data_IF_401610034070
#
_entry.id   IF_401610034070
#
_cell.length_a   1.000
_cell.length_b   1.000
_cell.length_c   1.000
_cell.angle_alpha   90.00
_cell.angle_beta   90.00
_cell.angle_gamma   90.00
#
_symmetry.space_group_name_H-M   'P 1'
#
loop_
_entity.id
_entity.type
_entity.pdbx_description
1 polymer ?
#
# COMPACT_ATOMS: atom_id res chain seq x y z
N UNK A 1 -7.57 -45.96 -2.62
CA UNK A 1 -7.64 -45.49 -3.99
C UNK A 1 -7.24 -43.47 -3.91
N UNK A 2 -6.38 -43.52 -4.43
CA UNK A 2 -5.97 -41.63 -4.29
C UNK A 2 -6.42 -41.33 -5.78
N UNK A 3 -7.42 -40.48 -5.29
CA UNK A 3 -7.96 -39.67 -6.54
C UNK A 3 -7.25 -38.52 -7.46
N UNK A 4 -7.53 -38.35 -8.26
CA UNK A 4 -6.98 -37.45 -9.18
C UNK A 4 -7.14 -35.69 -8.94
N UNK A 5 -6.53 -34.69 -8.65
CA UNK A 5 -6.81 -33.32 -8.46
C UNK A 5 -8.04 -33.17 -9.50
N UNK A 6 -8.96 -32.59 -9.03
CA UNK A 6 -9.92 -32.02 -9.16
C UNK A 6 -9.87 -30.89 -9.97
N UNK A 7 -10.00 -30.62 -11.02
CA UNK A 7 -9.61 -29.11 -12.06
C UNK A 7 -11.06 -28.16 -11.84
N UNK A 8 -10.44 -26.99 -11.74
CA UNK A 8 -11.06 -26.55 -11.23
C UNK A 8 -12.01 -25.71 -11.47
N UNK A 9 -13.27 -25.91 -11.37
CA UNK A 9 -15.21 -26.42 -11.72
C UNK A 9 -15.32 -24.70 -11.17
N UNK A 10 -16.40 -24.19 -12.17
CA UNK A 10 -16.58 -23.11 -11.96
C UNK A 10 -18.54 -23.07 -10.61
N UNK A 11 -17.84 -21.93 -9.36
CA UNK A 11 -18.78 -22.29 -8.31
C UNK A 11 -20.72 -22.59 -9.02
N UNK A 12 -20.98 -22.44 -9.66
CA UNK A 12 -21.97 -23.05 -10.12
C UNK A 12 -22.50 -24.40 -10.29
N UNK A 13 -21.12 -25.05 -10.70
CA UNK A 13 -21.43 -26.58 -11.15
C UNK A 13 -21.34 -27.62 -9.98
N UNK A 14 -20.05 -27.31 -9.40
CA UNK A 14 -19.43 -27.92 -8.32
C UNK A 14 -20.13 -28.66 -7.23
N UNK A 15 -21.46 -28.17 -7.02
CA UNK A 15 -22.11 -29.44 -5.87
C UNK A 15 -22.19 -30.51 -6.90
N UNK A 16 -22.74 -30.64 -8.06
CA UNK A 16 -23.42 -31.82 -8.56
C UNK A 16 -21.92 -32.62 -9.20
N UNK A 17 -21.05 -32.17 -9.59
CA UNK A 17 -20.05 -33.04 -10.02
C UNK A 17 -19.17 -33.59 -9.18
N UNK A 18 -18.95 -32.57 -7.76
CA UNK A 18 -18.29 -33.13 -6.56
C UNK A 18 -19.06 -34.75 -6.14
N UNK A 19 -20.82 -34.16 -6.12
CA UNK A 19 -21.40 -35.05 -5.25
C UNK A 19 -21.12 -36.73 -6.21
N UNK A 20 -20.70 -36.39 -7.53
CA UNK A 20 -21.52 -37.63 -8.39
C UNK A 20 -19.57 -38.65 -8.65
N UNK A 21 -18.62 -37.46 -8.58
CA UNK A 21 -17.19 -37.96 -8.15
C UNK A 21 -16.70 -38.49 -6.96
N UNK A 22 -17.04 -37.95 -5.80
CA UNK A 22 -17.01 -38.51 -4.90
C UNK A 22 -18.05 -39.71 -4.25
N UNK A 23 -19.38 -39.55 -5.52
CA UNK A 23 -20.44 -40.94 -5.14
C UNK A 23 -19.96 -42.08 -5.18
N UNK A 24 -18.49 -42.32 -6.40
CA UNK A 24 -18.44 -42.65 -7.71
C UNK A 24 -17.12 -43.47 -7.10
N UNK A 25 -16.10 -42.34 -6.56
CA UNK A 25 -14.82 -43.25 -5.74
C UNK A 25 -15.49 -44.28 -4.43
N UNK A 26 -16.70 -43.70 -3.68
CA UNK A 26 -16.93 -44.59 -2.02
C UNK A 26 -17.99 -45.78 -2.69
N UNK A 27 -18.21 -45.62 -3.83
CA UNK A 27 -19.20 -46.74 -4.90
C UNK A 27 -17.69 -47.75 -5.00
N UNK A 28 -16.78 -47.52 -5.52
CA UNK A 28 -15.61 -48.41 -6.05
C UNK A 28 -15.10 -48.66 -4.96
N UNK A 29 -14.84 -47.96 -3.47
CA UNK A 29 -14.20 -48.72 -2.54
C UNK A 29 -15.15 -49.44 -1.87
N UNK A 30 -16.92 -49.54 -2.17
CA UNK A 30 -17.48 -50.46 -1.74
C UNK A 30 -17.68 -51.86 -1.98
N UNK A 31 -17.18 -51.95 -3.04
CA UNK A 31 -17.20 -53.15 -4.00
C UNK A 31 -15.91 -53.37 -3.99
N UNK A 32 -14.97 -53.08 -3.88
CA UNK A 32 -13.33 -53.96 -3.72
C UNK A 32 -13.18 -54.04 -2.00
N UNK A 33 -14.30 -53.51 -0.69
CA UNK A 33 -14.46 -54.48 -0.23
C UNK A 33 -15.00 -55.33 0.32
N UNK A 34 -16.43 -55.04 -0.60
CA UNK A 34 -17.54 -56.16 -1.04
C UNK A 34 -16.69 -57.93 -1.40
N UNK A 35 -16.05 -57.12 -2.58
CA UNK A 35 -15.03 -58.23 -3.34
C UNK A 35 -13.95 -58.90 -2.67
N UNK A 36 -13.02 -58.29 -1.56
CA UNK A 36 -11.95 -58.53 -0.42
C UNK A 36 -12.77 -59.80 0.27
N UNK A 37 -13.93 -59.50 0.70
CA UNK A 37 -14.61 -60.61 1.65
C UNK A 37 -14.21 -61.95 1.41
N UNK A 38 -14.04 -62.44 -0.08
CA UNK A 38 -14.69 -63.87 -0.56
C UNK A 38 -12.96 -64.33 -0.35
N UNK A 39 -11.37 -63.04 -0.31
CA UNK A 39 -10.62 -63.62 0.18
C UNK A 39 -10.27 -63.73 1.77
N UNK A 40 -11.12 -62.86 2.46
CA UNK A 40 -10.48 -63.06 3.62
C UNK A 40 -11.50 -63.88 4.61
N UNK A 41 -12.82 -63.60 4.28
CA UNK A 41 -13.50 -64.49 5.26
C UNK A 41 -13.37 -66.33 5.18
N UNK A 42 -12.82 -66.82 4.21
CA UNK A 42 -12.23 -68.13 4.52
C UNK A 42 -11.05 -68.35 5.48
N UNK A 43 -10.21 -67.45 5.46
CA UNK A 43 -8.86 -67.08 6.43
C UNK A 43 -9.26 -66.91 7.99
N UNK A 44 -10.39 -66.28 7.97
CA UNK A 44 -10.95 -66.38 9.50
C UNK A 44 -11.28 -67.58 9.90
N UNK A 45 -10.46 -68.30 11.40
CA UNK A 45 -11.12 -69.38 11.91
C UNK A 45 -12.01 -69.02 12.98
N UNK A 46 -11.39 -67.93 13.54
CA UNK A 46 -12.60 -67.57 15.09
C UNK A 46 -13.97 -67.01 14.77
N UNK A 47 -14.76 -67.86 15.31
CA UNK A 47 -16.69 -68.16 15.01
C UNK A 47 -17.20 -66.32 15.84
N UNK A 48 -15.97 -66.22 16.46
CA UNK A 48 -16.50 -64.38 16.88
C UNK A 48 -16.36 -63.09 16.29
N UNK A 49 -15.11 -63.18 15.20
CA UNK A 49 -14.83 -62.03 14.32
C UNK A 49 -15.46 -62.46 12.79
N UNK A 50 -16.04 -63.64 12.62
CA UNK A 50 -16.91 -63.77 11.45
C UNK A 50 -17.53 -63.09 10.84
N UNK A 51 -18.97 -62.85 11.62
CA UNK A 51 -20.00 -61.97 11.42
C UNK A 51 -19.50 -60.44 11.25
N UNK A 52 -19.16 -60.17 12.24
CA UNK A 52 -18.27 -58.35 11.80
C UNK A 52 -17.33 -58.43 10.62
N UNK A 53 -16.35 -59.32 10.28
CA UNK A 53 -16.02 -59.39 8.78
C UNK A 53 -17.02 -59.64 7.74
N UNK A 54 -17.70 -60.45 7.93
CA UNK A 54 -18.92 -60.79 7.17
C UNK A 54 -20.14 -58.84 6.96
N UNK A 55 -20.27 -58.23 7.84
CA UNK A 55 -21.33 -57.12 8.17
C UNK A 55 -20.45 -55.94 7.68
N UNK A 56 -19.09 -55.79 7.77
CA UNK A 56 -18.59 -54.58 7.61
C UNK A 56 -18.52 -54.21 6.49
N UNK A 57 -18.76 -54.83 5.09
CA UNK A 57 -19.08 -53.92 3.93
C UNK A 57 -19.95 -53.03 3.90
N UNK A 58 -21.01 -53.85 4.31
CA UNK A 58 -22.56 -53.77 4.62
C UNK A 58 -22.79 -52.75 5.28
N UNK A 59 -22.49 -52.66 6.36
CA UNK A 59 -22.42 -51.44 7.49
C UNK A 59 -22.18 -49.97 6.85
N UNK A 60 -20.46 -50.49 6.09
CA UNK A 60 -19.48 -49.08 5.49
C UNK A 60 -20.71 -48.63 4.50
N UNK A 61 -21.54 -49.05 3.63
CA UNK A 61 -22.25 -49.14 3.00
C UNK A 61 -23.41 -48.07 2.68
N UNK A 62 -24.09 -48.43 4.14
CA UNK A 62 -25.00 -47.39 4.64
C UNK A 62 -24.64 -45.78 5.14
N UNK A 63 -23.52 -45.88 4.97
CA UNK A 63 -22.66 -44.63 5.27
C UNK A 63 -22.45 -43.34 4.55
N UNK A 64 -22.46 -44.21 3.09
CA UNK A 64 -22.89 -43.73 2.04
C UNK A 64 -22.97 -42.16 1.82
N UNK A 65 -24.51 -42.17 2.19
CA UNK A 65 -25.41 -40.77 1.97
C UNK A 65 -24.80 -39.20 3.15
N UNK A 66 -24.80 -39.81 4.37
CA UNK A 66 -23.68 -38.89 5.34
C UNK A 66 -22.14 -38.39 4.87
N UNK A 67 -21.71 -39.65 4.08
CA UNK A 67 -20.41 -38.97 3.87
C UNK A 67 -20.57 -37.79 3.00
N UNK A 68 -21.02 -38.41 1.59
CA UNK A 68 -20.72 -37.83 0.54
C UNK A 68 -21.30 -36.10 0.90
N UNK A 69 -22.43 -35.95 1.55
CA UNK A 69 -23.45 -34.65 1.49
C UNK A 69 -21.65 -33.72 2.41
N UNK A 70 -21.52 -34.57 3.29
CA UNK A 70 -20.57 -33.66 4.36
C UNK A 70 -19.20 -33.53 3.43
N UNK A 71 -18.78 -34.50 2.51
CA UNK A 71 -17.31 -34.23 2.00
C UNK A 71 -17.77 -32.83 0.59
N UNK A 72 -18.75 -32.67 0.39
CA UNK A 72 -19.07 -31.97 -1.09
C UNK A 72 -19.33 -30.51 0.12
N UNK A 73 -19.75 -30.78 1.37
CA UNK A 73 -20.03 -29.31 2.15
C UNK A 73 -18.84 -28.95 2.54
N UNK A 74 -17.60 -29.71 3.30
CA UNK A 74 -16.26 -29.46 3.30
C UNK A 74 -15.83 -29.18 2.50
N UNK A 75 -15.18 -29.74 1.19
CA UNK A 75 -14.63 -29.18 0.03
C UNK A 75 -15.04 -28.15 -0.81
N UNK A 76 -16.02 -27.14 -0.30
CA UNK A 76 -16.63 -26.55 -1.06
C UNK A 76 -15.52 -24.88 -1.30
N UNK A 77 -15.36 -24.88 -2.57
CA UNK A 77 -14.43 -23.63 -2.69
C UNK A 77 -14.93 -22.05 -2.22
N UNK A 78 -14.05 -21.80 -1.37
CA UNK A 78 -14.22 -20.27 -0.52
C UNK A 78 -13.33 -19.42 -0.92
N UNK A 79 -13.50 -18.23 -1.19
CA UNK A 79 -12.72 -17.18 -1.25
C UNK A 79 -11.76 -16.69 -0.59
N UNK A 80 -12.37 -16.71 1.34
CA UNK A 80 -12.08 -16.26 2.17
C UNK A 80 -11.25 -17.17 3.24
N UNK A 81 -11.68 -18.78 3.10
CA UNK A 81 -10.90 -19.79 4.08
C UNK A 81 -9.68 -20.89 2.61
N UNK A 82 -8.80 -21.22 2.82
CA UNK A 82 -8.36 -22.21 2.23
C UNK A 82 -9.24 -23.29 1.96
N UNK A 83 -9.84 -24.03 0.54
CA UNK A 83 -10.42 -25.02 -0.26
C UNK A 83 -9.74 -26.07 0.15
N UNK A 84 -10.17 -27.23 1.15
CA UNK A 84 -9.58 -28.76 1.55
C UNK A 84 -9.81 -29.24 0.19
N UNK A 85 -9.39 -30.20 -0.35
CA UNK A 85 -10.15 -31.09 -1.56
C UNK A 85 -9.65 -32.62 -1.30
N UNK A 86 -10.42 -33.49 -1.61
CA UNK A 86 -10.71 -34.78 -1.33
C UNK A 86 -9.44 -35.46 -2.05
N UNK A 87 -8.50 -36.36 -1.55
CA UNK A 87 -7.35 -36.85 -1.97
C UNK A 87 -7.44 -38.62 -2.20
N UNK A 88 -8.71 -38.73 -1.42
CA UNK A 88 -9.07 -40.51 -1.36
C UNK A 88 -9.35 -40.71 0.08
N UNK A 89 -9.80 -41.91 -0.15
CA UNK A 89 -10.54 -43.22 1.30
C UNK A 89 -9.04 -43.91 1.91
N UNK A 90 -8.46 -43.68 2.86
CA UNK A 90 -7.47 -44.21 3.88
C UNK A 90 -8.13 -44.70 4.72
N UNK A 91 -7.85 -46.25 4.98
CA UNK A 91 -8.41 -47.08 6.00
C UNK A 91 -6.79 -46.77 6.85
N UNK A 92 -7.11 -47.25 8.63
CA UNK A 92 -6.08 -47.64 9.45
C UNK A 92 -6.45 -48.15 10.42
N UNK A 93 -6.00 -49.37 11.21
CA UNK A 93 -6.74 -50.03 12.51
C UNK A 93 -5.37 -50.03 13.23
N UNK A 94 -5.81 -50.79 14.12
CA UNK A 94 -5.08 -51.18 15.34
C UNK A 94 -5.20 -52.91 15.37
N UNK A 95 -4.63 -53.75 15.31
CA UNK A 95 -4.20 -55.13 15.51
C UNK A 95 -3.88 -55.68 16.58
N UNK A 96 -4.75 -55.85 18.21
CA UNK A 96 -3.96 -56.95 19.18
C UNK A 96 -3.26 -57.84 18.85
N UNK A 97 -1.54 -57.91 19.16
CA UNK A 97 -0.76 -58.87 18.92
C UNK A 97 -0.28 -59.57 20.06
N UNK A 98 -0.53 -60.78 20.33
CA UNK A 98 -0.36 -61.47 21.54
C UNK A 98 1.36 -61.93 21.65
N UNK A 99 2.27 -60.78 22.21
CA UNK A 99 3.44 -61.40 22.26
C UNK A 99 3.68 -62.44 23.13
N UNK A 100 4.25 -63.57 23.33
CA UNK A 100 4.49 -64.88 23.75
C UNK A 100 6.13 -64.08 24.63
N UNK A 101 6.26 -63.99 25.38
CA UNK A 101 7.30 -63.24 26.34
C UNK A 101 8.50 -64.40 26.90
N UNK A 102 8.22 -66.04 26.62
CA UNK A 102 9.08 -66.79 26.45
C UNK A 102 9.99 -66.98 25.72
N UNK A 103 10.12 -66.51 24.88
CA UNK A 103 11.31 -66.57 23.26
C UNK A 103 12.01 -65.33 23.20
N UNK A 104 11.97 -64.21 24.22
CA UNK A 104 12.32 -62.74 23.45
C UNK A 104 13.30 -62.51 23.68
N UNK A 105 14.49 -62.78 24.18
CA UNK A 105 15.79 -62.25 24.77
C UNK A 105 16.93 -61.83 23.58
N UNK A 106 16.06 -62.77 22.13
CA UNK A 106 17.17 -62.71 20.91
C UNK A 106 16.13 -62.10 19.59
N UNK A 107 15.49 -61.34 20.10
CA UNK A 107 14.10 -60.36 18.69
C UNK A 107 14.03 -58.99 19.39
N UNK A 108 14.00 -58.51 20.76
CA UNK A 108 13.73 -57.13 20.99
C UNK A 108 15.37 -56.41 20.37
N UNK A 109 15.85 -56.43 19.73
CA UNK A 109 17.15 -55.72 18.78
C UNK A 109 16.82 -55.48 17.95
N UNK A 110 15.49 -55.82 17.38
CA UNK A 110 15.47 -56.13 15.71
C UNK A 110 13.93 -55.90 15.37
N UNK A 111 12.92 -54.63 15.96
CA UNK A 111 12.27 -53.93 15.04
C UNK A 111 11.75 -53.50 15.83
N UNK A 112 11.36 -51.58 15.23
CA UNK A 112 10.81 -50.75 15.87
C UNK A 112 10.84 -49.71 17.06
N UNK A 113 12.03 -49.53 17.12
CA UNK A 113 12.44 -47.86 17.81
C UNK A 113 11.55 -46.81 16.65
N UNK A 114 10.72 -46.07 17.25
CA UNK A 114 10.48 -45.10 16.88
C UNK A 114 11.66 -43.79 17.73
N UNK A 115 12.71 -43.80 17.42
CA UNK A 115 13.02 -42.30 17.76
C UNK A 115 11.67 -41.68 17.39
N UNK A 116 11.34 -41.15 18.72
CA UNK A 116 10.37 -39.46 18.51
C UNK A 116 11.82 -38.80 19.03
N UNK A 117 12.69 -37.85 19.13
CA UNK A 117 13.56 -37.05 19.39
C UNK A 117 12.82 -35.85 20.49
N UNK A 118 12.70 -36.31 21.52
CA UNK A 118 12.16 -35.67 22.50
C UNK A 118 13.53 -34.25 22.20
N UNK A 119 13.38 -33.64 21.73
CA UNK A 119 13.77 -31.87 21.73
C UNK A 119 12.66 -31.02 21.80
N UNK A 120 12.77 -30.53 23.19
CA UNK A 120 12.16 -29.00 23.31
C UNK A 120 11.14 -28.97 23.54
N UNK A 121 10.49 -29.22 24.80
CA UNK A 121 9.24 -27.80 25.00
C UNK A 121 7.69 -27.74 25.07
N UNK A 122 7.26 -27.58 25.94
CA UNK A 122 5.96 -26.92 26.49
C UNK A 122 4.98 -27.99 26.06
N UNK A 123 4.19 -28.40 27.25
CA UNK A 123 3.03 -28.68 27.85
C UNK A 123 2.66 -29.20 28.75
N UNK A 124 3.34 -28.94 30.02
CA UNK A 124 3.08 -30.10 31.53
C UNK A 124 1.90 -29.41 32.22
N UNK A 125 0.79 -29.67 31.55
CA UNK A 125 -0.30 -28.96 32.75
C UNK A 125 -1.82 -29.67 32.01
N UNK A 126 -1.83 -30.94 32.55
CA UNK A 126 -3.36 -31.79 32.81
C UNK A 126 -2.96 -32.36 33.94
N UNK A 127 -2.49 -32.48 35.18
CA UNK A 127 -2.86 -32.85 36.51
C UNK A 127 -4.53 -31.91 37.06
N UNK A 128 -5.48 -32.62 37.19
CA UNK A 128 -6.15 -32.50 38.45
C UNK A 128 -7.23 -33.79 38.56
N UNK A 129 -7.57 -34.31 39.65
CA UNK A 129 -8.23 -34.94 40.44
C UNK A 129 -8.44 -36.26 41.29
N UNK A 130 -8.59 -35.62 42.75
CA UNK A 130 -7.76 -35.74 44.18
C UNK A 130 -8.21 -37.63 44.78
N UNK A 131 -7.56 -38.98 44.73
CA UNK A 131 -7.79 -39.66 45.38
C UNK A 131 -6.20 -40.68 45.32
N UNK A 132 -5.51 -39.87 46.65
CA UNK A 132 -4.74 -40.98 46.36
C UNK A 132 -4.24 -42.25 46.45
N UNK A 133 -3.79 -43.36 45.99
CA UNK A 133 -3.43 -44.55 46.31
C UNK A 133 -2.23 -44.40 45.75
N UNK A 134 -1.30 -45.30 46.80
CA UNK A 134 -0.14 -45.14 46.70
C UNK A 134 0.48 -46.34 45.81
N UNK A 135 1.83 -46.27 45.18
CA UNK A 135 2.44 -47.07 43.90
C UNK A 135 3.42 -47.93 45.41
N UNK A 136 2.59 -48.77 45.68
CA UNK A 136 3.18 -49.93 46.49
C UNK A 136 3.60 -50.64 45.35
N UNK A 137 5.25 -50.54 45.68
CA UNK A 137 6.34 -51.66 44.81
C UNK A 137 5.63 -52.93 45.24
N UNK A 138 5.04 -54.22 44.12
CA UNK A 138 5.03 -55.09 44.52
C UNK A 138 5.98 -55.83 43.50
N UNK A 139 7.16 -56.23 44.02
CA UNK A 139 8.26 -57.35 43.79
C UNK A 139 7.47 -59.02 43.45
N UNK A 140 6.72 -58.87 42.02
CA UNK A 140 6.33 -60.21 41.70
C UNK A 140 7.66 -60.59 40.92
N UNK A 141 7.38 -61.94 41.45
CA UNK A 141 8.87 -62.92 40.57
C UNK A 141 9.07 -63.29 39.22
N UNK A 142 9.65 -63.29 38.77
CA UNK A 142 9.76 -63.66 37.31
C UNK A 142 8.71 -64.88 36.65
N UNK A 143 7.05 -64.39 36.68
CA UNK A 143 6.68 -65.57 35.93
C UNK A 143 6.84 -65.24 34.40
N UNK A 144 7.70 -66.84 34.23
CA UNK A 144 7.87 -67.08 32.75
C UNK A 144 6.37 -67.53 32.24
N UNK A 145 6.03 -66.85 30.68
CA UNK A 145 4.92 -66.79 30.01
C UNK A 145 3.94 -66.37 29.95
N UNK A 146 3.81 -65.28 30.19
CA UNK A 146 2.79 -63.49 30.49
C UNK A 146 2.48 -63.56 29.28
N UNK A 147 2.22 -63.61 28.20
CA UNK A 147 1.34 -62.89 27.18
C UNK A 147 1.02 -61.97 27.09
N UNK A 148 1.61 -60.97 26.19
CA UNK A 148 1.03 -59.26 26.65
C UNK A 148 0.52 -59.15 25.22
N UNK A 149 -0.84 -58.40 25.11
CA UNK A 149 -1.62 -58.09 24.24
C UNK A 149 -0.86 -57.20 23.66
N UNK A 150 -0.25 -56.62 22.85
CA UNK A 150 0.36 -55.04 22.16
C UNK A 150 -0.70 -54.69 21.07
N UNK A 151 -0.75 -52.80 21.05
CA UNK A 151 -1.09 -52.54 19.93
C UNK A 151 -0.76 -52.58 18.84
N UNK A 152 -0.69 -53.19 17.95
CA UNK A 152 0.05 -52.82 16.31
C UNK A 152 -0.63 -51.72 16.05
N UNK A 153 -0.37 -51.09 15.45
CA UNK A 153 -0.89 -50.20 14.32
C UNK A 153 -0.66 -50.26 13.11
N UNK A 154 -1.35 -51.01 12.29
CA UNK A 154 -1.51 -51.21 10.63
C UNK A 154 -1.77 -50.34 9.76
N UNK A 155 -0.81 -50.22 8.89
CA UNK A 155 -0.85 -49.44 7.47
C UNK A 155 -0.50 -47.83 7.96
N UNK A 156 -0.55 -47.21 9.21
CA UNK A 156 -0.51 -46.18 9.44
C UNK A 156 0.95 -45.84 9.58
N UNK A 157 2.19 -46.29 9.09
CA UNK A 157 3.42 -45.78 8.41
C UNK A 157 3.65 -45.79 7.19
N UNK A 158 2.63 -46.64 6.37
CA UNK A 158 2.52 -46.66 4.53
C UNK A 158 1.73 -45.50 4.20
N UNK A 159 0.45 -45.03 5.08
CA UNK A 159 0.12 -43.58 4.67
C UNK A 159 0.51 -42.50 4.92
N UNK A 160 1.31 -42.56 6.26
CA UNK A 160 2.55 -40.62 6.31
C UNK A 160 3.54 -41.03 5.30
N UNK A 161 3.91 -42.06 4.94
CA UNK A 161 5.24 -41.90 3.96
C UNK A 161 4.62 -42.00 2.33
N UNK A 162 4.07 -42.88 2.31
CA UNK A 162 3.85 -43.26 0.62
C UNK A 162 2.54 -41.93 0.36
N UNK A 163 1.65 -41.49 1.37
CA UNK A 163 0.38 -41.11 0.30
C UNK A 163 0.62 -39.28 1.52
N UNK A 164 0.74 -39.17 2.40
CA UNK A 164 0.72 -37.69 3.02
C UNK A 164 2.01 -36.84 2.37
N UNK A 165 3.32 -37.79 2.53
CA UNK A 165 4.83 -37.14 2.41
C UNK A 165 4.54 -37.61 0.53
N UNK A 166 4.81 -38.29 0.09
CA UNK A 166 4.77 -38.75 -1.15
C UNK A 166 4.24 -37.86 -1.98
N UNK A 167 3.02 -37.42 -1.79
CA UNK A 167 2.03 -36.85 -2.50
C UNK A 167 2.43 -35.45 -2.93
N UNK A 168 3.51 -35.43 -3.83
CA UNK A 168 3.81 -33.46 -4.15
C UNK A 168 2.66 -32.47 -4.80
N UNK A 169 2.23 -33.59 -5.75
CA UNK A 169 1.11 -32.60 -6.33
C UNK A 169 -0.04 -32.11 -5.39
N UNK A 170 -0.03 -32.84 -4.47
CA UNK A 170 -1.40 -32.00 -3.16
C UNK A 170 -0.57 -30.88 -2.50
N UNK A 171 0.43 -31.32 -2.41
CA UNK A 171 1.67 -29.96 -1.42
C UNK A 171 1.78 -28.75 -1.97
N UNK A 172 2.00 -29.08 -3.42
CA UNK A 172 1.92 -27.44 -4.91
C UNK A 172 0.88 -27.21 -4.67
N UNK A 173 -0.64 -28.06 -4.95
CA UNK A 173 -1.87 -27.07 -4.89
C UNK A 173 -1.87 -26.39 -3.70
N UNK A 174 -2.01 -26.71 -2.47
CA UNK A 174 -2.11 -26.23 -1.13
C UNK A 174 -1.04 -24.99 -1.43
N UNK A 175 0.21 -24.67 -1.83
CA UNK A 175 0.96 -23.43 -1.87
C UNK A 175 0.48 -23.00 -2.90
N UNK A 176 -0.06 -23.22 -4.10
CA UNK A 176 -0.75 -22.20 -5.02
C UNK A 176 -1.53 -21.20 -4.62
N UNK A 177 -2.54 -21.69 -3.60
CA UNK A 177 -3.58 -20.91 -3.17
C UNK A 177 -3.10 -19.55 -2.11
N UNK A 178 -1.99 -19.95 -1.47
CA UNK A 178 -1.11 -18.88 -0.93
C UNK A 178 -0.65 -17.66 -1.60
N UNK A 179 0.15 -18.20 -2.43
CA UNK A 179 0.54 -17.33 -3.86
C UNK A 179 -0.15 -16.49 -4.00
N UNK A 180 -1.56 -16.54 -4.52
CA UNK A 180 -2.57 -15.71 -5.15
C UNK A 180 -2.87 -14.72 -4.11
N UNK A 181 -2.78 -14.72 -3.00
CA UNK A 181 -3.02 -13.89 -1.74
C UNK A 181 -2.43 -12.96 -1.65
N UNK A 182 -1.35 -13.69 -1.67
CA UNK A 182 0.33 -12.50 -1.49
C UNK A 182 0.59 -11.62 -2.66
N UNK A 183 0.25 -11.89 -4.05
CA UNK A 183 0.20 -11.42 -4.88
C UNK A 183 -1.16 -10.10 -4.83
N UNK A 184 -2.19 -10.46 -4.41
CA UNK A 184 -3.33 -9.51 -4.24
C UNK A 184 -2.81 -8.60 -2.74
N UNK A 185 -1.96 -8.84 -2.28
CA UNK A 185 -1.88 -8.23 -0.91
C UNK A 185 -0.49 -7.07 -1.06
N UNK A 186 0.26 -7.65 -2.01
CA UNK A 186 1.46 -6.83 -2.77
C UNK A 186 0.70 -5.71 -3.91
N UNK A 187 -0.50 -6.14 -4.81
CA UNK A 187 -0.36 -4.90 -5.00
C UNK A 187 -1.33 -3.84 -4.73
N UNK A 188 -2.34 -4.31 -3.84
CA UNK A 188 -2.87 -3.07 -2.92
C UNK A 188 -1.82 -2.69 -2.02
N UNK A 189 -1.03 -3.11 -1.13
CA UNK A 189 0.14 -1.87 -1.05
C UNK A 189 0.42 -1.28 -1.56
N UNK A 190 1.42 -1.63 -2.81
CA UNK A 190 1.55 -1.20 -3.81
C UNK A 190 0.83 0.03 -4.42
N UNK A 191 -0.65 -0.18 -4.62
CA UNK A 191 -1.62 1.02 -4.94
C UNK A 191 -1.74 1.87 -4.21
N UNK A 192 -1.51 1.65 -2.80
CA UNK A 192 -1.88 2.32 -1.74
C UNK A 192 -0.48 3.10 -1.43
N UNK A 193 0.58 2.91 -1.30
CA UNK A 193 1.64 3.41 -1.59
C UNK A 193 1.90 4.59 -2.57
N UNK A 194 1.28 4.13 -3.84
CA UNK A 194 1.18 5.18 -4.79
C UNK A 194 -0.07 6.32 -4.53
N UNK A 195 -1.23 5.85 -4.44
CA UNK A 195 -1.93 6.92 -3.73
C UNK A 195 -1.41 7.70 -2.66
N UNK A 196 -0.79 7.52 -1.73
CA UNK A 196 -0.03 8.11 -0.35
C UNK A 196 0.78 9.24 -1.01
N UNK A 197 1.76 8.80 -1.84
CA UNK A 197 2.63 9.82 -2.32
C UNK A 197 2.14 10.58 -3.51
N UNK A 198 1.19 10.00 -4.34
CA UNK A 198 -0.18 11.40 -4.53
C UNK A 198 -1.07 12.20 -3.89
N UNK A 199 -1.40 12.05 -3.22
CA UNK A 199 -2.13 13.10 -1.89
C UNK A 199 -0.92 13.58 -1.25
N UNK A 200 -0.06 13.18 -1.02
CA UNK A 200 1.40 14.30 -0.36
C UNK A 200 1.87 15.14 -1.22
N UNK A 201 2.06 14.86 -2.83
CA UNK A 201 2.37 15.94 -3.74
C UNK A 201 1.29 16.83 -4.34
N UNK A 202 0.12 16.45 -4.23
CA UNK A 202 -1.33 17.39 -4.25
C UNK A 202 -1.14 17.74 -3.16
N UNK A 203 -0.79 17.43 -1.55
CA UNK A 203 -0.96 18.41 -0.77
C UNK A 203 0.03 19.57 -1.17
N UNK A 204 1.21 19.20 -0.78
CA UNK A 204 2.55 20.18 -1.13
C UNK A 204 2.46 21.26 -2.48
N UNK A 205 1.77 20.58 -3.31
CA UNK A 205 1.91 21.61 -4.51
C UNK A 205 0.39 22.72 -4.23
N UNK A 206 -0.58 22.31 -3.62
CA UNK A 206 -1.98 23.11 -3.15
C UNK A 206 -1.10 24.24 -2.53
N UNK A 207 -0.54 23.51 -1.51
CA UNK A 207 -0.20 24.79 -0.42
C UNK A 207 0.75 26.20 -0.68
N UNK A 208 2.02 25.45 -1.94
CA UNK A 208 2.64 25.75 -2.42
C UNK A 208 2.13 26.93 -3.28
N UNK A 209 1.16 26.53 -4.41
CA UNK A 209 0.65 27.41 -5.24
C UNK A 209 -0.89 28.38 -4.53
N UNK A 210 -1.19 28.16 -3.14
CA UNK A 210 -1.85 29.19 -2.29
C UNK A 210 -1.16 30.00 -1.75
N UNK A 211 0.24 29.38 -1.32
CA UNK A 211 0.44 30.84 -0.70
C UNK A 211 0.74 32.03 -1.52
N UNK A 212 1.38 31.58 -3.01
CA UNK A 212 1.48 32.27 -4.15
C UNK A 212 0.68 33.28 -4.28
N UNK A 213 -0.63 32.69 -4.15
CA UNK A 213 -1.76 33.32 -4.68
C UNK A 213 -2.05 34.44 -3.46
N UNK A 214 -2.09 34.17 -2.41
CA UNK A 214 -2.41 34.76 -0.95
C UNK A 214 -1.16 36.16 -1.42
N UNK A 215 0.17 35.86 -1.32
CA UNK A 215 1.03 36.75 -1.07
C UNK A 215 0.51 38.03 -2.28
N UNK A 216 0.45 37.55 -3.61
CA UNK A 216 -0.04 38.29 -4.33
C UNK A 216 -1.35 39.07 -3.76
N UNK A 217 -2.54 38.75 -3.71
CA UNK A 217 -3.86 39.11 -3.47
C UNK A 217 -3.15 40.27 -2.39
N UNK A 218 -2.74 39.77 -0.37
CA UNK A 218 -2.36 40.52 -0.09
C UNK A 218 -1.53 41.90 -0.08
N UNK A 219 -0.39 41.83 -1.31
CA UNK A 219 0.08 43.02 -1.85
C UNK A 219 -0.74 43.68 -2.33
N UNK A 220 -1.39 43.07 -3.34
CA UNK A 220 -2.36 43.91 -3.93
C UNK A 220 -3.67 44.79 -3.03
N UNK A 221 -4.16 44.14 -2.18
CA UNK A 221 -5.20 44.72 -1.05
C UNK A 221 -4.29 45.79 -0.04
N UNK A 222 -3.50 45.39 0.56
CA UNK A 222 -2.42 46.43 1.50
C UNK A 222 -2.28 47.67 0.51
N UNK A 223 -2.25 47.80 -0.66
CA UNK A 223 -1.84 49.13 -1.46
C UNK A 223 -3.25 49.56 -1.51
N UNK A 224 -4.19 49.46 -1.64
CA UNK A 224 -5.69 50.17 -1.71
C UNK A 224 -5.83 50.95 -0.86
N UNK A 225 -5.15 50.73 0.43
CA UNK A 225 -5.41 51.89 1.62
C UNK A 225 -4.83 53.33 1.88
N UNK A 226 -3.57 52.99 1.19
CA UNK A 226 -2.53 54.04 1.17
C UNK A 226 -2.20 55.11 0.78
N UNK A 227 -3.36 55.64 -0.77
CA UNK A 227 -2.73 56.78 -1.25
C UNK A 227 -3.85 57.77 -1.44
N UNK A 228 -5.13 58.12 -0.56
CA UNK A 228 -6.44 58.78 -0.31
C UNK A 228 -6.12 60.33 0.08
N UNK A 229 -4.81 60.82 0.41
CA UNK A 229 -4.90 62.10 0.90
C UNK A 229 -3.93 63.06 0.39
N UNK A 230 -2.95 63.09 -0.16
CA UNK A 230 -2.28 63.75 -1.07
C UNK A 230 -1.07 63.24 -2.30
N UNK A 231 -1.39 63.75 -3.51
CA UNK A 231 -0.91 63.33 -4.63
C UNK A 231 0.57 64.05 -4.82
N UNK A 232 0.84 65.23 -3.85
CA UNK A 232 2.20 65.62 -3.86
C UNK A 232 3.28 65.46 -2.92
N UNK A 233 2.63 64.14 -1.94
CA UNK A 233 3.65 63.32 -0.69
C UNK A 233 4.50 62.05 -1.46
N UNK A 234 5.26 62.09 -0.58
CA UNK A 234 6.34 60.61 -1.27
C UNK A 234 5.30 59.27 -0.86
N UNK A 235 5.64 58.49 -1.67
CA UNK A 235 5.11 57.13 -1.42
C UNK A 235 5.37 56.70 0.01
N UNK A 236 4.64 56.80 0.55
CA UNK A 236 4.78 55.68 2.09
C UNK A 236 5.99 54.24 1.72
N UNK A 237 6.92 54.34 2.71
CA UNK A 237 8.01 53.13 2.35
C UNK A 237 7.42 52.16 2.64
N UNK A 238 6.13 51.76 3.18
CA UNK A 238 5.47 50.67 3.22
C UNK A 238 4.58 50.33 1.89
N UNK A 239 4.37 51.63 1.45
CA UNK A 239 3.76 50.95 0.00
C UNK A 239 4.84 50.52 -1.12
N UNK A 240 6.16 51.38 -1.22
CA UNK A 240 7.12 50.94 -1.56
C UNK A 240 7.92 49.71 -1.53
N UNK A 241 7.53 49.19 -0.16
CA UNK A 241 8.34 47.18 0.02
C UNK A 241 7.33 46.80 -0.63
N UNK A 242 5.26 46.86 -0.46
CA UNK A 242 4.69 46.07 -0.91
C UNK A 242 4.69 46.16 -2.53
N UNK A 243 5.35 46.95 -3.30
CA UNK A 243 5.61 47.07 -4.66
C UNK A 243 6.04 46.23 -5.44
N UNK A 244 7.36 46.24 -4.26
CA UNK A 244 8.76 45.79 -4.34
C UNK A 244 8.89 44.03 -3.94
N UNK A 245 7.80 43.65 -3.16
CA UNK A 245 7.59 42.35 -3.11
C UNK A 245 6.61 41.88 -4.03
N UNK A 246 5.82 42.30 -4.40
CA UNK A 246 5.07 42.09 -5.19
C UNK A 246 5.85 41.61 -6.66
N UNK A 247 7.00 42.52 -7.11
CA UNK A 247 7.97 42.55 -8.00
C UNK A 247 8.53 41.78 -7.67
N UNK A 248 9.41 41.06 -6.96
CA UNK A 248 9.81 39.60 -6.14
C UNK A 248 9.14 38.36 -6.90
N UNK A 249 7.77 38.65 -6.32
CA UNK A 249 7.00 37.27 -6.74
C UNK A 249 6.36 37.38 -8.09
N UNK A 250 6.71 38.06 -9.04
CA UNK A 250 6.41 38.69 -10.65
C UNK A 250 7.70 37.69 -11.16
N UNK A 251 9.09 38.09 -10.56
CA UNK A 251 10.40 37.92 -11.17
C UNK A 251 10.53 35.98 -11.09
N UNK A 252 10.01 36.13 -9.88
CA UNK A 252 9.96 34.18 -9.35
C UNK A 252 8.74 33.54 -10.53
N UNK A 253 8.15 34.51 -11.00
CA UNK A 253 6.54 33.65 -11.41
C UNK A 253 7.53 33.70 -13.54
N UNK A 254 8.08 34.43 -13.34
CA UNK A 254 8.77 34.63 -15.06
C UNK A 254 9.67 33.62 -14.79
N UNK A 255 10.11 33.52 -13.56
CA UNK A 255 11.81 32.36 -13.52
C UNK A 255 11.35 31.10 -13.52
N UNK A 256 9.57 30.42 -12.83
CA UNK A 256 9.08 29.38 -13.30
C UNK A 256 8.92 29.58 -14.77
N UNK A 257 8.33 30.15 -15.24
CA UNK A 257 7.84 30.08 -16.97
C UNK A 257 8.89 29.60 -17.37
N UNK A 258 10.16 30.35 -17.55
CA UNK A 258 11.36 30.20 -18.59
C UNK A 258 12.13 28.95 -17.88
N UNK A 259 12.15 28.68 -17.11
CA UNK A 259 12.91 27.61 -16.59
C UNK A 259 11.97 26.05 -15.92
N UNK A 260 10.65 26.47 -15.95
CA UNK A 260 9.84 25.68 -15.02
C UNK A 260 9.60 25.67 -13.78
N UNK A 261 8.64 25.22 -13.22
CA UNK A 261 8.29 25.58 -11.72
C UNK A 261 8.95 24.44 -11.05
N UNK A 262 9.15 24.25 -9.73
CA UNK A 262 10.09 23.11 -9.03
C UNK A 262 8.87 21.76 -8.77
N UNK A 263 9.10 20.91 -8.95
CA UNK A 263 8.58 19.64 -9.36
C UNK A 263 7.19 19.66 -8.12
N UNK A 264 7.95 19.97 -7.05
CA UNK A 264 6.92 20.26 -5.61
C UNK A 264 5.69 20.98 -6.19
N UNK A 265 5.11 21.84 -6.97
CA UNK A 265 4.68 22.70 -7.26
C UNK A 265 3.49 21.86 -8.36
N UNK A 266 4.50 20.79 -9.32
CA UNK A 266 4.06 20.69 -10.38
C UNK A 266 2.85 19.08 -10.60
N UNK A 267 2.62 19.26 -9.21
CA UNK A 267 1.28 17.55 -9.21
C UNK A 267 0.13 17.93 -10.00
N UNK A 268 0.42 18.93 -11.17
CA UNK A 268 -1.22 19.10 -11.77
C UNK A 268 -1.84 20.00 -11.46
N UNK A 269 -1.18 20.85 -10.10
CA UNK A 269 -2.34 21.88 -9.58
C UNK A 269 -1.41 23.15 -9.91
N UNK A 270 -0.44 23.31 -10.68
CA UNK A 270 -0.11 24.91 -10.70
C UNK A 270 -0.81 25.75 -11.22
N UNK A 271 -1.09 26.58 -10.71
CA UNK A 271 -1.74 27.99 -11.13
C UNK A 271 -0.81 28.85 -11.31
N UNK A 272 0.46 29.06 -11.41
CA UNK A 272 1.56 30.23 -11.34
C UNK A 272 1.33 30.64 -13.07
N UNK A 273 1.20 29.96 -14.11
CA UNK A 273 0.57 30.46 -15.37
C UNK A 273 -0.41 31.36 -15.46
N UNK A 274 -1.30 31.05 -14.78
CA UNK A 274 -2.73 31.42 -15.08
C UNK A 274 -2.25 33.21 -13.93
N UNK A 275 -1.78 33.09 -12.78
CA UNK A 275 -1.82 34.31 -12.09
C UNK A 275 -0.93 35.33 -12.79
N UNK A 276 0.21 35.23 -13.48
CA UNK A 276 1.18 35.84 -13.50
C UNK A 276 0.72 36.76 -14.53
N UNK A 277 -0.18 36.67 -15.35
CA UNK A 277 -0.71 38.00 -16.20
C UNK A 277 -1.50 39.18 -15.43
N UNK A 278 -2.13 38.23 -14.69
CA UNK A 278 -2.83 39.13 -13.55
C UNK A 278 -2.39 39.33 -12.72
N UNK A 279 -1.34 39.46 -12.10
CA UNK A 279 -0.13 39.92 -11.22
C UNK A 279 0.48 40.72 -11.95
N UNK A 280 0.97 40.65 -12.60
CA UNK A 280 1.39 41.90 -13.87
C UNK A 280 0.52 43.32 -14.04
N UNK A 281 -0.68 42.74 -14.55
CA UNK A 281 -1.51 43.68 -14.96
C UNK A 281 -1.43 44.47 -13.13
N UNK A 282 -2.17 43.90 -12.16
CA UNK A 282 -2.19 45.34 -11.17
C UNK A 282 -0.61 45.63 -10.00
N UNK A 283 0.56 44.71 -10.79
CA UNK A 283 2.06 45.59 -10.24
C UNK A 283 1.68 46.81 -11.76
N UNK A 284 1.62 46.37 -12.94
CA UNK A 284 2.11 47.98 -13.47
C UNK A 284 0.71 48.83 -13.58
N UNK A 285 -0.43 48.26 -12.74
CA UNK A 285 -1.33 49.39 -13.04
C UNK A 285 -0.75 50.39 -11.53
N UNK A 286 -0.30 49.92 -10.57
CA UNK A 286 0.28 50.43 -9.53
C UNK A 286 1.63 50.95 -9.48
N UNK A 287 2.38 50.96 -9.86
CA UNK A 287 3.65 51.05 -10.64
C UNK A 287 3.84 52.60 -11.07
N UNK A 288 2.23 52.55 -12.00
CA UNK A 288 2.03 53.28 -12.72
C UNK A 288 1.68 54.63 -11.74
N UNK A 289 0.31 54.24 -10.59
CA UNK A 289 -0.11 54.75 -9.98
C UNK A 289 0.68 55.68 -8.78
N UNK A 290 1.64 55.13 -8.63
CA UNK A 290 2.02 55.80 -7.20
C UNK A 290 3.44 56.06 -7.62
N UNK A 291 4.29 55.86 -8.51
CA UNK A 291 5.77 56.06 -8.92
C UNK A 291 5.67 56.90 -10.70
N UNK A 292 5.16 56.30 -11.46
CA UNK A 292 5.35 56.85 -12.53
C UNK A 292 4.38 57.79 -13.51
N UNK A 293 3.12 57.70 -13.00
CA UNK A 293 1.97 58.72 -12.98
C UNK A 293 2.87 60.17 -12.11
N UNK A 294 2.93 60.37 -11.19
CA UNK A 294 4.15 61.74 -10.13
C UNK A 294 5.06 61.98 -10.70
N UNK A 295 6.11 60.65 -11.21
CA UNK A 295 7.20 61.42 -11.86
C UNK A 295 7.02 62.02 -13.20
N UNK A 296 6.58 61.52 -13.83
CA UNK A 296 6.15 62.26 -15.29
C UNK A 296 5.26 63.20 -15.34
N UNK A 297 4.34 63.15 -14.28
CA UNK A 297 3.38 64.82 -14.16
C UNK A 297 4.79 65.70 -13.59
N UNK A 298 5.72 65.93 -12.59
CA UNK A 298 6.92 66.36 -12.34
C UNK A 298 7.54 66.78 -13.17
N UNK A 299 7.97 66.02 -14.13
CA UNK A 299 8.69 66.26 -15.63
C UNK A 299 8.01 67.49 -16.31
N UNK A 300 6.59 67.07 -16.54
CA UNK A 300 5.84 67.94 -17.46
C UNK A 300 5.84 69.19 -16.39
N UNK A 301 6.00 69.13 -15.20
CA UNK A 301 5.73 70.80 -14.74
C UNK A 301 7.10 71.23 -14.89
N UNK A 302 8.21 70.83 -14.66
CA UNK A 302 9.43 71.62 -14.22
C UNK A 302 9.74 71.47 -16.05
N UNK A 303 9.42 70.94 -17.02
CA UNK A 303 9.28 71.62 -18.23
C UNK A 303 8.60 72.95 -18.28
N UNK A 304 7.45 73.02 -18.16
CA UNK A 304 6.54 74.12 -17.88
C UNK A 304 7.01 75.48 -17.46
N UNK A 305 8.11 75.13 -16.54
CA UNK A 305 8.24 76.23 -15.74
C UNK A 305 9.44 76.76 -16.71
N UNK A 306 10.24 76.05 -17.44
CA UNK A 306 11.67 76.50 -18.21
C UNK A 306 10.82 78.19 -18.87
N UNK A 307 11.81 79.37 -18.85
CA UNK A 307 11.73 80.03 -19.65
C UNK A 307 11.56 80.52 -20.74
N UNK A 308 11.21 81.20 -21.87
CA UNK A 308 11.05 81.05 -23.32
C UNK A 308 12.09 81.60 -23.96
N UNK A 309 13.22 81.91 -23.01
CA UNK A 309 14.56 82.85 -23.79
C UNK A 309 15.49 82.06 -22.51
N UNK A 310 16.35 81.21 -22.78
CA UNK A 310 17.29 80.26 -22.10
C UNK A 310 18.70 81.53 -21.68
N UNK A 311 18.86 81.47 -20.66
CA UNK A 311 19.80 82.52 -20.15
C UNK A 311 21.25 81.02 -20.06
N UNK A 312 22.73 81.25 -20.07
CA UNK A 312 23.65 81.03 -20.29
C UNK A 312 24.39 80.67 -19.42
N UNK A 313 23.49 80.18 -18.34
CA UNK A 313 23.99 79.49 -17.19
C UNK A 313 22.76 78.28 -16.79
N UNK A 314 21.96 77.89 -17.74
CA UNK A 314 21.34 76.57 -17.36
C UNK A 314 21.89 75.88 -17.70
N UNK A 315 21.42 74.80 -17.61
CA UNK A 315 21.98 73.26 -17.41
C UNK A 315 21.54 72.59 -18.56
N UNK A 316 21.48 73.04 -19.54
CA UNK A 316 21.02 72.23 -20.91
C UNK A 316 20.96 71.06 -21.04
N UNK A 317 22.15 70.33 -20.64
CA UNK A 317 22.16 68.66 -21.00
C UNK A 317 21.32 68.01 -19.51
N UNK A 318 20.35 68.59 -18.84
CA UNK A 318 19.39 68.12 -17.99
C UNK A 318 18.87 68.41 -18.10
N UNK A 319 17.83 69.32 -18.93
CA UNK A 319 17.30 69.64 -20.09
C UNK A 319 16.23 69.03 -20.87
N UNK A 320 17.70 68.91 -21.70
CA UNK A 320 17.37 67.18 -22.56
C UNK A 320 17.22 66.37 -22.37
N UNK A 321 18.10 65.66 -21.42
CA UNK A 321 17.84 64.42 -20.90
C UNK A 321 16.14 64.14 -19.80
N UNK A 322 15.99 65.41 -19.43
CA UNK A 322 14.32 64.88 -19.08
C UNK A 322 13.93 64.64 -19.90
N UNK A 323 14.01 65.58 -21.27
CA UNK A 323 12.73 65.44 -22.16
C UNK A 323 13.21 64.19 -23.37
N UNK A 324 13.98 64.03 -23.13
CA UNK A 324 14.43 62.33 -23.75
C UNK A 324 13.81 61.72 -22.85
N UNK A 325 14.06 61.37 -21.77
CA UNK A 325 13.09 60.94 -20.85
C UNK A 325 11.43 60.67 -20.70
N UNK A 326 11.29 62.23 -20.66
CA UNK A 326 9.13 61.70 -20.82
C UNK A 326 9.20 61.17 -22.38
N UNK A 327 9.76 61.32 -23.48
CA UNK A 327 9.46 61.28 -24.83
C UNK A 327 9.70 59.86 -24.77
N UNK A 328 11.12 59.04 -24.10
CA UNK A 328 11.03 57.73 -23.89
C UNK A 328 10.13 56.86 -23.02
N UNK A 329 9.53 57.21 -21.92
CA UNK A 329 8.47 56.72 -21.37
C UNK A 329 6.86 56.70 -21.91
N UNK A 330 6.53 58.15 -22.95
CA UNK A 330 5.24 58.21 -23.29
C UNK A 330 5.12 57.78 -24.47
N UNK A 331 5.84 57.97 -25.23
CA UNK A 331 6.24 57.83 -26.60
C UNK A 331 6.73 56.52 -27.37
N UNK A 332 7.99 56.38 -26.58
CA UNK A 332 8.70 55.46 -27.28
C UNK A 332 9.24 54.53 -26.47
N UNK A 333 8.76 53.63 -25.12
CA UNK A 333 9.13 53.41 -24.39
C UNK A 333 9.82 51.73 -24.92
N UNK A 334 9.69 51.65 -25.99
CA UNK A 334 11.01 50.28 -26.46
C UNK A 334 12.30 50.71 -26.63
N UNK A 335 12.44 51.84 -26.33
CA UNK A 335 13.99 52.85 -26.81
C UNK A 335 14.35 53.29 -25.53
N UNK A 336 13.92 52.59 -24.04
CA UNK A 336 14.24 53.07 -22.92
C UNK A 336 15.37 52.23 -22.53
N UNK A 337 16.17 53.09 -22.45
CA UNK A 337 18.03 52.87 -21.77
C UNK A 337 17.89 53.02 -20.56
N UNK A 338 18.29 51.99 -20.05
CA UNK A 338 18.15 51.74 -18.23
C UNK A 338 19.35 53.20 -17.27
N UNK A 339 20.10 53.25 -18.61
CA UNK A 339 21.29 54.04 -17.64
C UNK A 339 21.36 55.61 -17.82
N UNK A 340 20.15 55.76 -18.90
CA UNK A 340 19.80 57.86 -19.23
C UNK A 340 18.50 57.81 -18.43
N UNK A 341 17.33 56.57 -18.49
CA UNK A 341 16.37 56.86 -18.12
C UNK A 341 16.37 56.91 -16.32
N UNK A 342 16.62 56.07 -15.89
CA UNK A 342 16.57 55.87 -14.74
C UNK A 342 17.45 56.72 -13.81
N UNK A 343 18.53 57.60 -14.12
CA UNK A 343 18.55 58.89 -13.17
C UNK A 343 17.93 60.11 -13.45
N UNK A 344 17.55 60.08 -14.66
CA UNK A 344 16.57 61.10 -14.91
C UNK A 344 15.45 61.05 -13.92
N UNK A 345 14.67 59.96 -14.12
CA UNK A 345 13.45 59.95 -13.23
C UNK A 345 13.47 59.75 -11.88
N UNK A 346 14.44 59.42 -11.30
CA UNK A 346 14.93 59.62 -10.10
C UNK A 346 14.82 61.16 -9.89
N UNK A 347 16.11 62.00 -10.45
CA UNK A 347 16.19 63.25 -10.30
C UNK A 347 14.77 63.94 -10.66
N UNK A 348 13.47 63.72 -11.14
CA UNK A 348 12.62 64.36 -11.32
C UNK A 348 11.47 63.50 -10.20
N UNK A 349 12.04 62.58 -9.48
CA UNK A 349 10.94 62.10 -8.19
C UNK A 349 11.52 62.76 -6.80
N UNK A 350 12.64 62.89 -7.22
CA UNK A 350 13.70 64.20 -5.68
C UNK A 350 12.91 65.72 -5.63
N UNK A 351 13.19 65.87 -6.61
CA UNK A 351 13.19 67.26 -7.49
C UNK A 351 11.72 67.96 -6.44
N UNK A 352 12.51 68.87 -5.18
CA UNK A 352 11.22 69.46 -4.83
C UNK A 352 11.31 68.56 -3.70
N UNK A 353 11.52 68.02 -3.65
CA UNK A 353 11.58 66.89 -1.78
C UNK A 353 12.92 66.95 -1.06
N UNK A 354 13.18 66.91 0.34
CA UNK A 354 14.42 67.23 1.07
C UNK A 354 14.63 65.28 0.83
N UNK A 355 15.44 65.07 0.10
CA UNK A 355 15.74 63.30 0.21
C UNK A 355 17.24 63.57 0.87
N UNK A 356 17.13 62.86 2.08
CA UNK A 356 18.03 62.49 3.15
C UNK A 356 19.12 61.94 2.38
N UNK A 357 20.27 62.07 2.70
CA UNK A 357 21.29 61.19 2.07
C UNK A 357 21.59 59.95 2.77
N UNK A 358 21.58 58.88 1.38
CA UNK A 358 21.77 57.52 2.17
C UNK A 358 23.22 57.17 3.24
N UNK A 359 22.27 56.69 4.30
CA UNK A 359 23.18 56.23 5.06
C UNK A 359 24.44 54.66 4.93
#
# INVERSE_FOLDING_TARGET
>A
ATAPLPAGAAQGIYAEEATRQISELFQNLCHSLSDKRLTYLPRETDPEKLPGAYEFAREFRKLRAPIVQFLVDLCRPSQLRTSPFLRGFYFSGVRPVVVDDSGSLRSAREQHQPALDAGGSATKVFKLGPGGLMAQGVQGTPQVGATRKVPQWTFLGRLFNDVLLGDKDALMASSASTKTSMAQRILLATAAAIGLVALTGFTVSYLGNRSLENDAIEAAKGMASVNATDPAALPEVSALEKLETLRGTLQTLDGYRVNGAPYSLRWGLYSGDAAYPEVKKIWCQKFNQQLLGPTVMNLQNQMKRLPATPNAGDDYSANLSNLRTYLTVTAYPDKAVPEITSPALLAALSAGKNVGEPR
#
